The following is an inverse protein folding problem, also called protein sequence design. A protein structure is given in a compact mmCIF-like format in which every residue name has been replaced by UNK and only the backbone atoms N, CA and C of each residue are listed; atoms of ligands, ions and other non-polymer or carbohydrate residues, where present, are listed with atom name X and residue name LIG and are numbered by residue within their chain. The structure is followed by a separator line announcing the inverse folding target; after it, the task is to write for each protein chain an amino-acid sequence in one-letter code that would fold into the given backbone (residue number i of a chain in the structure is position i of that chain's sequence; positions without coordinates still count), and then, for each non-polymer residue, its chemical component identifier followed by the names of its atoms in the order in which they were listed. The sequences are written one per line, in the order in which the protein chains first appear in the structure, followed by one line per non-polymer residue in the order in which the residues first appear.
data_IF_804755374462
#
_entry.id   IF_804755374462
#
_cell.length_a   1.000
_cell.length_b   1.000
_cell.length_c   1.000
_cell.angle_alpha   90.00
_cell.angle_beta   90.00
_cell.angle_gamma   90.00
#
_symmetry.space_group_name_H-M   'P 1'
#
loop_
_entity.id
_entity.type
_entity.pdbx_description
1 polymer ?
#
# COMPACT_ATOMS: atom_id res chain seq x y z
N UNK A 1 52.57 5.36 51.53
CA UNK A 1 51.60 5.99 52.85
C UNK A 1 50.87 6.46 52.01
N UNK A 2 48.95 6.54 52.06
CA UNK A 2 47.94 6.86 51.79
C UNK A 2 47.48 8.28 51.49
N UNK A 3 47.15 8.88 50.37
CA UNK A 3 45.80 9.90 51.40
C UNK A 3 45.86 10.69 49.77
N UNK A 4 44.35 11.10 49.24
CA UNK A 4 43.09 11.26 49.99
C UNK A 4 42.02 11.02 48.30
N UNK A 5 40.93 10.62 48.83
CA UNK A 5 39.51 11.22 48.47
C UNK A 5 39.03 11.67 47.72
N UNK A 6 38.28 11.60 46.71
CA UNK A 6 37.52 12.11 46.25
C UNK A 6 35.67 11.61 46.84
N UNK A 7 35.05 12.62 46.76
CA UNK A 7 33.32 12.81 47.65
C UNK A 7 33.16 13.04 46.48
N UNK A 8 31.81 12.84 45.87
CA UNK A 8 30.32 14.03 44.99
C UNK A 8 29.32 12.52 45.49
N UNK A 9 28.18 12.82 46.14
CA UNK A 9 27.34 13.90 46.61
C UNK A 9 25.87 13.44 45.73
N UNK A 10 24.82 13.02 46.62
CA UNK A 10 23.57 12.63 46.65
C UNK A 10 22.43 13.46 45.38
N UNK A 11 21.73 12.69 45.47
CA UNK A 11 20.42 13.43 44.64
C UNK A 11 19.55 14.36 44.77
N UNK A 12 19.28 14.89 43.94
CA UNK A 12 17.56 15.94 44.06
C UNK A 12 16.92 15.67 43.13
N UNK A 13 16.09 14.44 43.50
CA UNK A 13 14.63 14.40 43.06
C UNK A 13 13.85 15.82 42.72
N UNK A 14 13.24 15.95 41.47
CA UNK A 14 12.35 16.70 41.68
C UNK A 14 11.26 16.41 40.74
N UNK A 15 9.81 15.86 41.35
CA UNK A 15 9.04 15.94 40.92
C UNK A 15 8.01 16.64 40.26
N UNK A 16 7.68 16.31 39.17
CA UNK A 16 6.45 16.77 38.12
C UNK A 16 5.79 16.22 37.60
N UNK A 17 4.69 15.67 38.75
CA UNK A 17 3.68 14.96 38.59
C UNK A 17 2.20 15.87 38.33
N UNK A 18 1.96 16.21 36.84
CA UNK A 18 1.51 16.93 36.04
C UNK A 18 0.84 17.15 34.70
N UNK A 19 1.76 16.79 33.85
CA UNK A 19 1.77 16.84 32.70
C UNK A 19 1.44 15.70 31.36
N UNK A 20 1.61 14.64 32.02
CA UNK A 20 1.46 13.88 31.05
C UNK A 20 0.16 12.83 31.35
N UNK A 21 -1.06 13.41 31.91
CA UNK A 21 -2.29 12.96 31.42
C UNK A 21 -2.93 14.00 30.38
N UNK A 22 -2.30 15.22 30.37
CA UNK A 22 -2.51 16.68 29.43
C UNK A 22 -2.36 16.50 28.09
N UNK A 23 -0.96 15.76 28.04
CA UNK A 23 -0.58 15.39 26.56
C UNK A 23 -0.56 14.23 26.01
N UNK A 24 -1.53 12.91 26.64
CA UNK A 24 -1.94 12.03 25.97
C UNK A 24 -3.50 11.78 25.55
N UNK A 25 -4.16 12.71 26.37
CA UNK A 25 -5.51 13.34 26.23
C UNK A 25 -5.52 14.47 24.00
N UNK A 26 -4.53 15.30 24.71
CA UNK A 26 -3.76 16.07 23.12
C UNK A 26 -3.76 15.26 22.00
N UNK A 27 -2.66 14.37 22.12
CA UNK A 27 -2.25 13.35 21.47
C UNK A 27 -3.23 12.52 20.83
N UNK A 28 -4.09 12.00 21.53
CA UNK A 28 -5.31 11.48 20.91
C UNK A 28 -6.72 12.27 20.35
N UNK A 29 -6.90 13.91 20.91
CA UNK A 29 -8.15 14.83 20.16
C UNK A 29 -7.31 15.12 18.66
N UNK A 30 -5.67 15.03 18.57
CA UNK A 30 -5.22 14.93 17.24
C UNK A 30 -5.25 13.93 16.49
N UNK A 31 -5.26 12.29 17.12
CA UNK A 31 -5.10 11.74 16.34
C UNK A 31 -6.81 11.59 15.72
N UNK A 32 -7.58 11.72 16.53
CA UNK A 32 -8.81 12.13 15.80
C UNK A 32 -9.40 12.74 15.12
N UNK A 33 -8.96 14.20 15.24
CA UNK A 33 -9.26 15.68 14.07
C UNK A 33 -8.46 15.12 12.75
N UNK A 34 -7.24 14.25 12.73
CA UNK A 34 -6.49 13.73 11.82
C UNK A 34 -7.37 12.88 10.88
N UNK A 35 -7.73 11.53 11.75
CA UNK A 35 -8.62 10.37 11.03
C UNK A 35 -10.04 10.94 10.60
N UNK A 36 -10.46 12.29 10.59
CA UNK A 36 -11.81 12.87 10.56
C UNK A 36 -11.51 13.30 9.41
N UNK A 37 -10.58 14.34 9.67
CA UNK A 37 -9.74 14.97 8.15
C UNK A 37 -9.30 13.56 6.77
N UNK A 38 -8.49 12.40 7.18
CA UNK A 38 -8.78 11.67 6.53
C UNK A 38 -9.65 10.84 5.73
N UNK A 39 -10.88 10.69 7.00
CA UNK A 39 -12.17 9.95 6.19
C UNK A 39 -12.68 10.86 5.04
N UNK A 40 -12.72 12.67 5.68
CA UNK A 40 -13.42 13.14 4.35
C UNK A 40 -12.29 13.19 3.17
N UNK A 41 -11.06 12.72 2.93
CA UNK A 41 -10.04 13.02 1.76
C UNK A 41 -10.64 11.79 1.11
N UNK A 42 -10.66 10.82 1.75
CA UNK A 42 -11.37 9.07 1.33
C UNK A 42 -12.70 9.27 0.51
N UNK A 43 -13.11 10.21 1.08
CA UNK A 43 -14.74 10.45 0.62
C UNK A 43 -14.89 11.54 -1.18
N UNK A 44 -13.79 12.51 -0.91
CA UNK A 44 -13.88 13.38 -1.46
C UNK A 44 -12.99 13.05 -2.72
N UNK A 45 -12.14 12.06 -2.64
CA UNK A 45 -11.51 10.90 -3.61
C UNK A 45 -12.33 9.64 -4.43
N UNK A 46 -13.30 8.97 -3.16
CA UNK A 46 -14.44 8.36 -3.74
C UNK A 46 -15.32 8.81 -4.37
N UNK A 47 -15.80 10.22 -4.71
CA UNK A 47 -16.62 11.15 -5.27
C UNK A 47 -15.48 11.41 -6.91
N UNK A 48 -14.67 11.35 -6.70
CA UNK A 48 -13.64 11.95 -7.67
C UNK A 48 -13.37 10.48 -8.94
N UNK A 49 -13.30 9.67 -8.60
CA UNK A 49 -13.40 8.07 -8.79
C UNK A 49 -14.91 7.53 -9.30
N UNK A 50 -15.83 8.06 -8.94
CA UNK A 50 -17.25 7.81 -9.49
C UNK A 50 -17.43 8.43 -11.11
N UNK A 51 -16.99 8.98 -11.53
CA UNK A 51 -17.00 9.64 -12.59
C UNK A 51 -16.57 8.94 -14.02
N UNK A 52 -15.44 7.55 -13.12
CA UNK A 52 -14.99 6.63 -14.42
C UNK A 52 -15.82 5.18 -14.18
N UNK A 53 -15.74 4.92 -15.79
CA UNK A 53 -16.54 3.71 -15.82
C UNK A 53 -15.34 2.77 -15.62
N UNK A 54 -15.33 1.99 -14.62
CA UNK A 54 -13.95 0.92 -14.42
C UNK A 54 -14.23 -0.35 -14.99
N UNK A 55 -12.94 -0.79 -15.75
CA UNK A 55 -13.76 -1.91 -16.65
C UNK A 55 -13.16 -3.09 -15.55
N UNK A 56 -14.23 -4.19 -15.04
CA UNK A 56 -13.96 -5.06 -14.69
C UNK A 56 -12.77 -5.67 -14.23
N UNK A 57 -12.33 -6.13 -13.42
CA UNK A 57 -10.90 -6.83 -13.07
C UNK A 57 -10.57 -8.17 -13.38
N UNK A 58 -9.81 -8.79 -14.49
CA UNK A 58 -9.69 -10.07 -14.42
C UNK A 58 -8.09 -10.55 -13.90
N UNK A 59 -7.91 -11.41 -13.12
CA UNK A 59 -6.68 -11.58 -12.32
C UNK A 59 -5.93 -12.37 -13.34
N UNK A 60 -4.98 -11.58 -13.29
CA UNK A 60 -3.17 -12.36 -14.03
C UNK A 60 -2.00 -12.18 -13.70
N UNK A 61 -1.08 -13.02 -14.13
CA UNK A 61 0.56 -13.18 -13.56
C UNK A 61 0.84 -12.25 -14.68
N UNK A 62 2.36 -11.27 -14.13
CA UNK A 62 2.49 -11.00 -15.03
C UNK A 62 3.47 -11.29 -15.95
N UNK A 63 3.62 -11.43 -17.58
CA UNK A 63 3.65 -12.12 -18.70
C UNK A 63 4.57 -11.30 -19.39
N UNK A 64 4.75 -10.16 -19.06
CA UNK A 64 5.33 -9.26 -20.29
C UNK A 64 6.04 -7.90 -19.13
N UNK A 65 7.33 -7.22 -19.37
CA UNK A 65 7.57 -6.64 -18.98
C UNK A 65 8.45 -5.21 -20.13
N UNK A 66 7.67 -4.10 -20.58
CA UNK A 66 7.89 -3.12 -21.64
C UNK A 66 9.40 -2.63 -21.95
N UNK A 67 9.82 -2.63 -22.59
CA UNK A 67 10.99 -1.60 -23.48
C UNK A 67 10.96 0.06 -23.62
N UNK A 68 12.27 0.17 -22.29
CA UNK A 68 12.63 1.47 -22.18
C UNK A 68 12.04 2.48 -23.30
N UNK A 69 11.51 2.70 -24.12
CA UNK A 69 11.39 3.45 -25.29
C UNK A 69 9.36 4.28 -24.85
N UNK A 70 9.10 2.89 -24.23
CA UNK A 70 7.43 3.19 -24.17
C UNK A 70 7.47 3.97 -22.76
N UNK A 71 8.35 3.86 -21.92
CA UNK A 71 8.20 4.40 -20.64
C UNK A 71 8.41 6.02 -20.61
N UNK A 72 8.49 6.65 -21.09
CA UNK A 72 8.35 7.86 -21.17
C UNK A 72 7.08 8.88 -21.52
N UNK A 73 6.70 7.87 -22.29
CA UNK A 73 4.89 8.24 -22.61
C UNK A 73 4.05 7.90 -21.46
N UNK A 74 4.27 6.12 -21.42
CA UNK A 74 3.33 5.85 -20.19
C UNK A 74 3.33 6.52 -18.86
N UNK A 75 4.55 7.15 -18.77
CA UNK A 75 4.89 7.95 -17.44
C UNK A 75 3.70 9.40 -17.42
N UNK A 76 4.28 9.94 -18.68
CA UNK A 76 3.42 11.47 -19.05
C UNK A 76 1.96 11.48 -18.85
N UNK A 77 1.42 9.54 -19.49
CA UNK A 77 0.04 9.64 -19.34
C UNK A 77 -0.23 8.96 -18.06
N UNK A 78 0.21 8.62 -17.40
CA UNK A 78 -0.07 8.64 -15.89
C UNK A 78 -0.27 9.94 -15.39
N UNK A 79 0.68 10.83 -15.10
CA UNK A 79 0.70 12.06 -14.63
C UNK A 79 -0.19 12.52 -14.73
N UNK A 80 -0.65 12.62 -16.71
CA UNK A 80 -1.84 13.45 -16.84
C UNK A 80 -3.25 13.10 -16.08
N UNK A 81 -3.50 11.60 -15.93
CA UNK A 81 -4.22 10.86 -15.24
C UNK A 81 -4.18 11.39 -13.94
N UNK A 82 -3.46 11.29 -13.29
CA UNK A 82 -3.37 11.57 -11.86
C UNK A 82 -3.46 13.04 -11.57
N UNK A 83 -3.18 14.01 -12.31
CA UNK A 83 -3.60 15.33 -11.83
C UNK A 83 -5.44 15.77 -12.32
N UNK A 84 -5.94 14.30 -13.62
CA UNK A 84 -7.07 15.15 -13.19
C UNK A 84 -8.28 14.43 -12.06
N UNK A 85 -7.35 13.77 -11.40
CA UNK A 85 -7.87 13.23 -10.14
C UNK A 85 -7.58 13.71 -8.86
N UNK A 86 -6.54 14.63 -8.99
CA UNK A 86 -5.97 15.15 -8.13
C UNK A 86 -5.14 14.60 -7.14
N UNK A 87 -5.04 13.59 -7.29
CA UNK A 87 -3.86 12.72 -7.46
C UNK A 87 -2.43 12.56 -7.37
N UNK A 88 -1.46 12.41 -6.54
CA UNK A 88 0.26 12.92 -6.52
C UNK A 88 0.76 11.25 -6.72
N UNK A 89 1.89 11.29 -7.58
CA UNK A 89 2.81 10.13 -7.43
C UNK A 89 3.52 10.34 -6.31
N UNK A 90 3.98 9.52 -5.74
CA UNK A 90 5.35 9.24 -4.74
C UNK A 90 5.92 7.88 -4.87
N UNK A 91 7.33 8.82 -5.42
CA UNK A 91 8.30 7.42 -5.93
C UNK A 91 8.97 6.86 -4.22
N UNK A 92 9.15 5.37 -4.58
CA UNK A 92 9.58 4.39 -3.45
C UNK A 92 10.97 3.77 -4.05
N UNK A 93 11.33 3.02 -3.22
CA UNK A 93 12.39 1.95 -3.69
C UNK A 93 12.28 1.15 -5.12
N UNK A 94 12.92 1.26 -6.26
CA UNK A 94 12.81 0.04 -6.60
C UNK A 94 13.29 -1.55 -6.33
N UNK A 95 12.55 -1.94 -4.86
CA UNK A 95 13.34 -3.13 -4.51
C UNK A 95 12.77 -4.27 -5.08
N UNK A 96 11.39 -4.52 -5.87
CA UNK A 96 10.37 -5.40 -6.74
C UNK A 96 9.60 -5.36 -5.79
N UNK A 97 9.30 -4.24 -4.07
CA UNK A 97 8.52 -4.64 -2.82
C UNK A 97 7.33 -4.11 -3.02
N UNK A 98 7.26 -2.54 -4.24
CA UNK A 98 6.39 -1.30 -4.80
C UNK A 98 5.34 -1.90 -4.06
N UNK A 99 4.35 -2.84 -5.01
CA UNK A 99 2.81 -3.24 -4.61
C UNK A 99 2.76 -3.01 -2.90
N UNK A 100 3.62 -4.00 -2.30
CA UNK A 100 3.19 -4.39 -0.90
C UNK A 100 3.16 -3.18 -0.41
N UNK A 101 4.99 -2.24 -0.03
CA UNK A 101 4.99 -1.03 0.31
C UNK A 101 3.56 -0.13 0.13
N UNK A 102 2.58 -0.38 -1.17
CA UNK A 102 1.81 0.93 -1.25
C UNK A 102 0.55 -0.02 -0.61
N UNK A 103 0.26 -1.14 -0.85
CA UNK A 103 -0.66 -1.77 0.16
C UNK A 103 -0.30 -1.23 1.63
N UNK A 104 0.57 -1.46 1.81
CA UNK A 104 1.12 -1.16 3.53
C UNK A 104 1.06 0.95 3.89
N UNK A 105 1.28 1.18 3.05
CA UNK A 105 0.92 2.85 3.13
C UNK A 105 -0.47 3.28 3.24
N UNK A 106 -1.22 3.15 2.14
CA UNK A 106 -2.87 3.16 2.01
C UNK A 106 -3.31 2.56 3.31
N UNK A 107 -2.98 1.42 3.82
CA UNK A 107 -3.68 0.66 4.84
C UNK A 107 -3.16 1.54 6.45
N UNK A 108 -1.65 1.54 6.80
CA UNK A 108 -1.30 1.62 7.44
C UNK A 108 -0.49 3.50 8.10
N UNK A 109 -0.43 4.20 6.95
CA UNK A 109 0.13 5.00 6.69
C UNK A 109 1.80 5.28 6.78
N UNK A 110 1.99 4.18 6.72
CA UNK A 110 3.65 3.76 6.49
C UNK A 110 3.97 2.55 5.63
N UNK A 111 4.54 2.90 4.92
CA UNK A 111 5.63 1.89 3.76
C UNK A 111 6.32 0.89 4.49
N UNK A 112 6.37 0.97 5.73
CA UNK A 112 7.78 0.46 6.44
C UNK A 112 7.03 -1.19 6.67
N UNK A 113 5.64 -1.37 6.72
CA UNK A 113 4.85 -2.92 7.06
C UNK A 113 4.66 -3.87 6.14
N UNK A 114 5.00 -3.31 4.89
CA UNK A 114 5.35 -3.96 3.61
C UNK A 114 5.38 -5.86 3.70
N UNK A 115 6.58 -6.05 4.39
CA UNK A 115 7.07 -7.40 4.58
C UNK A 115 5.47 -8.20 5.22
N UNK A 116 5.10 -7.27 6.34
CA UNK A 116 3.72 -7.94 7.13
C UNK A 116 2.72 -7.92 5.99
N UNK A 117 2.56 -7.14 5.01
CA UNK A 117 1.24 -7.32 3.85
C UNK A 117 1.58 -8.25 3.05
N UNK A 118 2.99 -8.56 2.44
CA UNK A 118 3.22 -9.62 1.70
C UNK A 118 2.95 -11.17 2.45
N UNK A 119 3.43 -11.18 3.58
CA UNK A 119 2.91 -12.36 4.41
C UNK A 119 1.69 -12.31 4.73
N UNK A 120 0.53 -11.98 4.43
CA UNK A 120 -0.93 -11.79 4.59
C UNK A 120 -1.66 -12.27 3.39
N UNK A 121 -0.61 -11.64 1.68
CA UNK A 121 -1.20 -11.86 0.87
C UNK A 121 -0.90 -13.06 0.77
N UNK A 122 0.11 -13.81 0.78
CA UNK A 122 0.41 -14.82 0.31
C UNK A 122 0.25 -16.41 1.49
N UNK A 123 -0.49 -15.75 2.65
CA UNK A 123 -1.44 -16.62 3.33
C UNK A 123 -2.52 -16.47 2.80
N UNK A 124 -3.52 -15.40 2.34
CA UNK A 124 -4.36 -15.62 1.80
C UNK A 124 -4.74 -16.46 0.16
N UNK A 125 -3.70 -16.39 -0.67
CA UNK A 125 -2.99 -17.18 -1.59
C UNK A 125 -2.90 -18.55 -1.35
N UNK A 126 -2.40 -18.78 -0.21
CA UNK A 126 -2.40 -20.46 0.42
C UNK A 126 -3.74 -20.89 0.71
N UNK A 127 -4.45 -20.19 1.70
CA UNK A 127 -5.51 -21.00 2.23
C UNK A 127 -6.37 -21.17 1.58
N UNK A 128 -6.89 -19.87 0.35
CA UNK A 128 -7.89 -19.92 -0.48
C UNK A 128 -7.57 -20.43 -2.02
N UNK A 129 -7.00 -21.43 -1.99
CA UNK A 129 -6.27 -21.83 -3.58
C UNK A 129 -7.20 -21.70 -4.35
N UNK A 130 -8.14 -22.29 -4.18
CA UNK A 130 -9.58 -22.54 -5.46
C UNK A 130 -9.80 -21.24 -6.09
N UNK A 131 -9.49 -20.00 -5.34
CA UNK A 131 -10.60 -18.54 -5.97
C UNK A 131 -9.00 -18.29 -6.63
N UNK A 132 -7.92 -18.51 -6.64
CA UNK A 132 -6.55 -18.26 -7.21
C UNK A 132 -5.87 -19.08 -8.46
N UNK A 133 -6.35 -20.10 -8.34
CA UNK A 133 -5.78 -21.12 -9.20
C UNK A 133 -5.87 -21.03 -10.15
N UNK A 134 -7.01 -20.64 -10.83
CA UNK A 134 -7.00 -20.52 -12.47
C UNK A 134 -6.60 -19.64 -13.12
N UNK A 135 -5.88 -18.64 -12.52
CA UNK A 135 -5.22 -17.98 -13.31
C UNK A 135 -3.89 -18.00 -13.23
N UNK A 136 -3.25 -19.10 -12.39
CA UNK A 136 -1.68 -19.23 -12.43
C UNK A 136 -1.70 -20.39 -13.71
N UNK A 137 -0.67 -20.40 -14.35
CA UNK A 137 -0.12 -20.90 -15.85
C UNK A 137 0.70 -22.35 -15.22
N UNK A 138 0.97 -22.00 -13.87
CA UNK A 138 2.38 -22.57 -13.12
C UNK A 138 1.76 -23.82 -12.38
N UNK A 139 2.68 -24.56 -11.75
CA UNK A 139 2.49 -25.26 -10.01
C UNK A 139 2.16 -24.08 -9.44
N UNK A 140 0.97 -24.19 -8.88
CA UNK A 140 0.14 -23.01 -7.82
C UNK A 140 1.43 -22.96 -6.62
N UNK A 141 1.78 -24.09 -6.06
CA UNK A 141 2.61 -24.16 -4.86
C UNK A 141 4.13 -23.71 -5.32
N UNK A 142 4.33 -23.39 -6.23
CA UNK A 142 5.60 -22.39 -6.94
C UNK A 142 5.69 -21.36 -6.90
N UNK A 143 4.10 -20.80 -7.34
CA UNK A 143 3.81 -19.20 -7.77
C UNK A 143 3.62 -19.10 -5.88
N UNK A 144 3.21 -19.02 -4.99
CA UNK A 144 2.78 -18.70 -3.57
C UNK A 144 4.33 -18.67 -2.96
N UNK A 145 5.10 -19.66 -3.10
CA UNK A 145 6.40 -19.87 -3.08
C UNK A 145 7.69 -18.52 -3.18
N UNK A 146 7.27 -18.30 -4.35
CA UNK A 146 8.30 -17.65 -5.74
C UNK A 146 7.66 -16.00 -4.64
N UNK A 147 5.97 -15.83 -4.64
CA UNK A 147 5.54 -14.35 -3.78
C UNK A 147 6.39 -14.67 -2.64
N UNK A 148 5.92 -15.05 -2.14
CA UNK A 148 6.79 -15.31 -0.50
C UNK A 148 8.11 -14.80 -0.19
N UNK A 149 9.16 -14.63 -1.77
CA UNK A 149 10.31 -14.00 -1.51
C UNK A 149 10.06 -12.59 -1.70
N UNK A 150 10.88 -12.16 -0.95
CA UNK A 150 11.31 -10.69 -0.86
C UNK A 150 11.94 -9.86 -1.90
N UNK A 151 11.47 -8.68 -2.53
CA UNK A 151 12.03 -8.40 -3.92
C UNK A 151 10.98 -9.31 -5.14
N UNK A 152 10.34 -10.25 -4.67
CA UNK A 152 9.52 -10.15 -5.78
C UNK A 152 8.46 -9.73 -6.14
N UNK A 153 8.45 -9.36 -7.40
CA UNK A 153 6.89 -8.34 -7.83
C UNK A 153 5.46 -9.21 -7.53
N UNK A 154 4.55 -8.11 -7.01
CA UNK A 154 3.39 -8.92 -7.49
C UNK A 154 2.51 -7.99 -8.42
N UNK A 155 2.18 -8.81 -8.35
CA UNK A 155 1.04 -8.93 -10.53
C UNK A 155 -0.52 -8.45 -10.04
N UNK A 156 -1.62 -8.69 -10.33
CA UNK A 156 -2.85 -8.77 -10.61
C UNK A 156 -3.53 -9.54 -9.71
N UNK A 157 -3.01 -11.01 -9.27
CA UNK A 157 -3.82 -11.84 -8.41
C UNK A 157 -3.22 -11.46 -6.71
N UNK A 158 -1.99 -11.00 -6.85
CA UNK A 158 -1.66 -10.56 -5.37
C UNK A 158 -2.34 -9.26 -4.87
N UNK A 159 -3.38 -8.47 -5.94
CA UNK A 159 -3.61 -7.21 -5.97
C UNK A 159 -5.45 -7.74 -5.36
N UNK A 160 -5.98 -8.62 -6.01
CA UNK A 160 -7.25 -9.61 -5.92
C UNK A 160 -7.09 -10.23 -4.35
N UNK A 161 -6.23 -10.81 -4.15
CA UNK A 161 -6.23 -11.65 -2.82
C UNK A 161 -6.05 -10.32 -1.36
N UNK A 162 -5.44 -8.99 -1.82
CA UNK A 162 -5.07 -8.39 -1.34
C UNK A 162 -6.28 -7.68 -0.37
N UNK A 163 -6.99 -7.10 -1.37
CA UNK A 163 -8.41 -6.55 -1.28
C UNK A 163 -9.39 -7.72 -0.65
N UNK A 164 -9.39 -8.98 -0.43
CA UNK A 164 -9.88 -10.42 -0.22
C UNK A 164 -9.61 -10.35 1.15
N UNK A 165 -7.95 -10.44 1.73
CA UNK A 165 -7.84 -10.13 2.80
C UNK A 165 -8.36 -8.95 3.35
N UNK A 166 -7.81 -7.95 2.76
CA UNK A 166 -8.09 -6.91 3.80
C UNK A 166 -9.64 -6.09 3.83
N UNK A 167 -10.78 -6.96 2.97
CA UNK A 167 -11.86 -6.37 2.85
C UNK A 167 -11.81 -5.03 2.01
N UNK A 168 -10.94 -4.69 1.60
CA UNK A 168 -10.64 -3.17 0.70
C UNK A 168 -10.77 -3.33 -0.90
N UNK A 169 -11.41 -2.49 -1.35
CA UNK A 169 -11.63 -2.03 -2.53
C UNK A 169 -9.91 -1.64 -3.36
N UNK A 170 -9.62 -2.41 -4.36
CA UNK A 170 -8.65 -1.69 -4.79
C UNK A 170 -8.79 -0.85 -6.16
N UNK A 171 -8.29 0.16 -6.44
CA UNK A 171 -8.87 1.43 -7.18
C UNK A 171 -7.75 1.63 -8.31
N UNK A 172 -7.19 0.85 -9.48
CA UNK A 172 -6.38 1.10 -10.03
C UNK A 172 -6.21 2.14 -11.04
N UNK A 173 -5.43 3.12 -10.96
CA UNK A 173 -4.91 3.75 -12.01
C UNK A 173 -3.79 3.61 -12.75
N UNK A 174 -4.22 3.01 -13.82
CA UNK A 174 -3.30 2.54 -15.06
C UNK A 174 -2.80 3.92 -16.08
N UNK A 175 -1.66 2.88 -16.98
CA UNK A 175 -0.75 4.46 -17.77
C UNK A 175 -1.52 3.53 -19.04
N UNK A 176 -2.03 2.15 -18.99
CA UNK A 176 -2.34 1.43 -20.06
C UNK A 176 -3.43 2.60 -21.37
N UNK A 177 -3.48 2.77 -22.25
CA UNK A 177 -4.06 3.50 -23.57
C UNK A 177 -5.64 3.25 -23.06
N UNK A 178 -5.95 2.12 -23.57
CA UNK A 178 -7.39 1.56 -23.59
C UNK A 178 -7.90 1.15 -22.05
N UNK A 179 -7.33 1.14 -21.19
CA UNK A 179 -7.77 0.75 -19.58
C UNK A 179 -7.03 1.65 -18.60
N UNK A 180 -8.04 2.95 -18.60
CA UNK A 180 -7.51 4.26 -17.75
C UNK A 180 -8.08 3.57 -15.95
N UNK A 181 -8.81 3.35 -16.08
CA UNK A 181 -9.75 2.83 -14.44
C UNK A 181 -10.23 1.03 -14.35
N UNK A 182 -9.31 0.55 -13.06
CA UNK A 182 -9.76 -0.73 -13.24
C UNK A 182 -10.16 -1.01 -11.51
N UNK A 183 -11.44 -1.79 -11.29
CA UNK A 183 -11.55 -1.49 -10.12
C UNK A 183 -11.42 -3.15 -9.37
N UNK A 184 -11.20 -3.61 -8.35
CA UNK A 184 -10.95 -4.69 -7.67
C UNK A 184 -11.39 -4.93 -6.07
N UNK A 185 -13.20 -5.62 -6.49
CA UNK A 185 -13.68 -5.87 -5.23
C UNK A 185 -13.14 -7.15 -4.54
N UNK A 186 -13.62 -6.94 -3.26
CA UNK A 186 -13.17 -8.35 -2.47
C UNK A 186 -14.16 -9.62 -2.78
N UNK A 187 -14.23 -10.50 -3.41
CA UNK A 187 -14.73 -11.25 -4.07
C UNK A 187 -15.80 -12.35 -3.13
N UNK A 188 -15.66 -12.90 -1.56
CA UNK A 188 -16.46 -13.03 -0.48
C UNK A 188 -17.34 -12.35 -0.14
N UNK A 189 -16.32 -10.65 0.32
CA UNK A 189 -17.44 -10.17 0.77
C UNK A 189 -17.90 -8.79 0.21
N UNK A 190 -18.52 -7.86 1.00
CA UNK A 190 -18.62 -6.89 0.37
C UNK A 190 -17.16 -5.61 1.11
N UNK A 191 -16.95 -4.80 0.01
CA UNK A 191 -15.44 -3.97 0.86
C UNK A 191 -16.59 -3.59 2.07
N UNK A 192 -15.55 -3.10 3.20
CA UNK A 192 -15.72 -2.68 4.24
C UNK A 192 -15.81 -0.96 3.93
N UNK A 193 -16.52 -0.21 4.00
CA UNK A 193 -17.09 1.22 3.94
C UNK A 193 -15.91 2.16 4.28
N UNK A 194 -15.36 2.79 3.27
CA UNK A 194 -14.27 3.56 3.50
C UNK A 194 -12.88 2.96 2.99
N UNK A 195 -13.21 1.59 2.88
CA UNK A 195 -11.82 0.90 2.23
C UNK A 195 -11.14 1.04 1.10
N UNK A 196 -11.02 2.20 0.63
CA UNK A 196 -10.05 2.60 -1.11
C UNK A 196 -8.57 2.41 -0.82
N UNK A 197 -8.12 1.43 -1.17
CA UNK A 197 -6.89 1.53 -1.67
C UNK A 197 -6.69 1.67 -3.26
N UNK A 198 -6.04 3.31 -3.63
CA UNK A 198 -5.15 3.49 -4.48
C UNK A 198 -4.19 3.23 -5.49
N UNK A 199 -4.00 2.17 -6.35
CA UNK A 199 -2.74 1.33 -6.73
C UNK A 199 -2.79 1.94 -8.15
N UNK A 200 -1.56 2.76 -8.35
CA UNK A 200 -0.86 2.96 -9.55
C UNK A 200 0.26 1.97 -10.49
N UNK A 201 -0.27 2.04 -11.58
CA UNK A 201 0.65 0.92 -12.28
C UNK A 201 0.99 1.59 -13.41
N UNK A 202 2.28 1.51 -13.46
CA UNK A 202 3.53 1.75 -14.23
C UNK A 202 3.95 0.42 -15.31
N UNK A 203 3.80 0.63 -16.43
CA UNK A 203 4.51 -0.93 -17.28
C UNK A 203 6.07 -0.34 -17.39
N UNK A 204 6.45 0.15 -17.07
CA UNK A 204 8.01 0.65 -16.67
C UNK A 204 8.39 0.51 -14.90
N UNK A 205 8.85 -0.70 -14.78
CA UNK A 205 9.52 -0.66 -13.53
C UNK A 205 11.06 -0.90 -13.40
N UNK A 206 11.73 0.01 -14.77
CA UNK A 206 13.36 -0.08 -14.69
C UNK A 206 13.98 1.03 -14.32
N UNK A 207 13.49 2.11 -13.66
CA UNK A 207 14.25 2.65 -12.65
C UNK A 207 13.25 3.44 -11.46
N UNK A 208 13.75 2.75 -10.58
CA UNK A 208 13.59 3.20 -9.33
C UNK A 208 12.01 3.91 -8.61
N UNK A 209 11.36 3.13 -8.90
CA UNK A 209 9.55 4.13 -8.79
C UNK A 209 8.87 2.74 -8.45
N UNK A 210 8.45 3.17 -7.45
CA UNK A 210 7.13 2.18 -7.22
C UNK A 210 6.33 3.27 -6.47
N UNK A 211 4.94 2.70 -6.87
CA UNK A 211 4.00 4.96 -7.09
C UNK A 211 2.67 4.18 -6.10
N UNK A 212 1.84 5.00 -5.03
CA UNK A 212 1.06 5.39 -3.95
C UNK A 212 0.07 6.71 -4.50
N UNK A 213 -0.74 6.25 -4.13
CA UNK A 213 -1.49 7.54 -4.00
C UNK A 213 -1.35 8.63 -2.59
#
# INVERSE_FOLDING_TARGET
MRNGIYSVGECYSSNTSGSSQQNLEDDRMIAVALSEEYSKLDGVIAGHLSNLQPVPHVPRINVYFPNFNDAGLDHQRLLQRLNVYGLCEVKVSGDGNCQFRALSDQMYKSPEHHKHVRKEIVRQLKDYRSQYEGYIPMKYKHYYKKMAKSGEWGDHVTLQAAADKFGAKICLLTSFRDTCFIEINPQAQAPQRGKIIIQLVLPFCDKKVGIYA
#
